data_IF_672722997331
#
_entry.id   IF_672722997331
#
_cell.length_a   1.000
_cell.length_b   1.000
_cell.length_c   1.000
_cell.angle_alpha   90.00
_cell.angle_beta   90.00
_cell.angle_gamma   90.00
#
_symmetry.space_group_name_H-M   'P 1'
#
loop_
_entity.id
_entity.type
_entity.pdbx_description
1 polymer ?
#
# COMPACT_ATOMS: atom_id res chain seq x y z
N UNK A 1 18.26 -55.87 -1.19
CA UNK A 1 18.20 -55.31 -0.25
C UNK A 1 16.96 -53.79 -0.79
N UNK A 2 15.94 -53.82 0.57
CA UNK A 2 14.49 -53.18 -0.04
C UNK A 2 14.99 -52.05 0.42
N UNK A 3 14.85 -50.85 -0.11
CA UNK A 3 15.00 -49.42 -0.01
C UNK A 3 14.49 -49.07 0.97
N UNK A 4 14.64 -48.90 1.82
CA UNK A 4 14.03 -48.40 3.39
C UNK A 4 13.63 -47.16 3.50
N UNK A 5 13.44 -46.56 2.20
CA UNK A 5 12.85 -45.15 2.26
C UNK A 5 11.69 -44.96 2.51
N UNK A 6 10.98 -44.30 3.57
CA UNK A 6 9.60 -43.74 4.00
C UNK A 6 9.31 -42.05 3.75
N UNK A 7 7.98 -41.81 3.72
CA UNK A 7 7.37 -40.28 3.48
C UNK A 7 6.95 -39.94 5.09
N UNK A 8 7.08 -39.20 5.84
CA UNK A 8 6.89 -38.58 7.10
C UNK A 8 5.86 -37.31 6.95
N UNK A 9 4.43 -38.16 6.36
CA UNK A 9 3.95 -36.38 6.00
C UNK A 9 2.74 -35.97 7.12
N UNK A 10 2.93 -34.24 7.68
CA UNK A 10 2.42 -33.89 8.12
C UNK A 10 0.96 -33.54 7.24
N UNK A 11 -0.02 -33.84 8.00
CA UNK A 11 -1.30 -33.51 7.44
C UNK A 11 -2.61 -32.91 7.73
N UNK A 12 -3.30 -32.82 7.66
CA UNK A 12 -4.22 -31.71 8.43
C UNK A 12 -4.79 -32.30 9.50
N UNK A 13 -5.37 -33.66 10.09
CA UNK A 13 -5.83 -34.19 10.64
C UNK A 13 -4.68 -35.08 11.60
N UNK A 14 -3.23 -35.39 11.12
CA UNK A 14 -2.97 -36.37 11.45
C UNK A 14 -1.33 -36.37 10.78
N UNK A 15 -0.66 -37.12 11.45
CA UNK A 15 0.54 -37.71 11.04
C UNK A 15 0.75 -39.06 10.19
N UNK A 16 0.96 -38.69 8.97
CA UNK A 16 0.82 -40.19 7.97
C UNK A 16 2.81 -40.24 7.58
N UNK A 17 2.57 -41.72 8.04
CA UNK A 17 4.35 -42.68 7.76
C UNK A 17 3.70 -43.54 6.49
N UNK A 18 4.00 -42.94 5.36
CA UNK A 18 3.98 -43.95 3.76
C UNK A 18 5.17 -44.26 3.04
N UNK A 19 4.93 -45.77 2.51
CA UNK A 19 6.28 -46.28 2.04
C UNK A 19 6.66 -45.60 0.61
N UNK A 20 7.33 -45.79 0.06
CA UNK A 20 7.96 -45.31 -1.62
C UNK A 20 6.90 -45.83 -2.37
N UNK A 21 5.39 -46.89 -2.14
CA UNK A 21 4.73 -46.98 -3.24
C UNK A 21 3.42 -46.55 -2.78
N UNK A 22 3.77 -45.20 -2.08
CA UNK A 22 2.55 -44.21 -1.20
C UNK A 22 1.33 -45.01 -0.47
N UNK A 23 1.83 -46.35 0.04
CA UNK A 23 0.76 -46.84 0.93
C UNK A 23 1.32 -46.56 2.22
N UNK A 24 0.12 -46.07 2.89
CA UNK A 24 0.07 -45.92 4.08
C UNK A 24 0.42 -46.99 5.23
N UNK A 25 1.49 -47.04 6.01
CA UNK A 25 1.76 -47.76 6.71
C UNK A 25 1.85 -47.66 8.44
N UNK A 26 1.51 -46.08 8.97
CA UNK A 26 0.70 -45.69 9.88
C UNK A 26 0.31 -44.91 9.93
N UNK A 27 -0.84 -44.13 10.22
CA UNK A 27 -1.65 -43.01 10.44
C UNK A 27 -1.85 -42.60 12.12
N UNK A 28 -0.79 -41.25 12.55
CA UNK A 28 -1.40 -40.82 13.84
C UNK A 28 -2.82 -39.67 13.79
N UNK A 29 -3.87 -40.07 13.98
CA UNK A 29 -4.82 -38.55 14.24
C UNK A 29 -4.05 -37.93 15.41
N UNK A 30 -3.83 -36.66 15.06
CA UNK A 30 -3.94 -35.34 16.03
C UNK A 30 -5.18 -35.29 17.18
N UNK A 31 -5.37 -35.26 18.45
CA UNK A 31 -6.17 -35.03 19.28
C UNK A 31 -6.84 -33.78 19.40
N UNK A 32 -6.34 -32.97 18.81
CA UNK A 32 -6.66 -31.68 18.42
C UNK A 32 -5.76 -30.88 17.28
N UNK A 33 -6.52 -31.18 16.27
CA UNK A 33 -5.63 -30.80 14.85
C UNK A 33 -4.88 -29.11 15.22
N UNK A 34 -5.68 -28.45 15.49
CA UNK A 34 -5.46 -26.81 15.55
C UNK A 34 -4.57 -26.63 16.83
N UNK A 35 -4.17 -26.95 17.55
CA UNK A 35 -3.33 -27.46 18.93
C UNK A 35 -1.87 -28.02 18.12
N UNK A 36 -2.11 -29.13 17.89
CA UNK A 36 -0.95 -29.75 17.20
C UNK A 36 -0.21 -28.93 16.13
N UNK A 37 -0.92 -28.23 14.80
CA UNK A 37 -0.08 -27.68 14.17
C UNK A 37 0.37 -26.01 14.89
N UNK A 38 -0.55 -25.51 15.28
CA UNK A 38 0.39 -24.47 16.16
C UNK A 38 1.68 -24.78 17.23
N UNK A 39 1.65 -25.82 17.95
CA UNK A 39 2.79 -26.45 18.42
C UNK A 39 3.57 -26.52 17.34
N UNK A 40 3.32 -27.05 16.50
CA UNK A 40 4.35 -27.63 15.54
C UNK A 40 4.90 -26.40 14.80
N UNK A 41 4.20 -25.21 14.31
CA UNK A 41 4.45 -24.14 14.16
C UNK A 41 5.48 -23.34 14.76
N UNK A 42 5.32 -23.62 16.16
CA UNK A 42 5.86 -22.60 17.37
C UNK A 42 7.23 -23.95 17.18
N UNK A 43 7.74 -25.09 16.93
CA UNK A 43 8.76 -25.96 16.58
C UNK A 43 8.79 -26.84 17.95
N UNK A 44 7.56 -26.93 18.73
CA UNK A 44 7.48 -27.85 19.75
C UNK A 44 7.00 -29.19 18.56
N UNK A 45 8.11 -30.16 18.98
CA UNK A 45 7.59 -31.50 18.27
C UNK A 45 7.04 -32.76 18.88
N UNK A 46 6.94 -33.07 20.34
CA UNK A 46 6.80 -33.52 21.38
C UNK A 46 5.36 -35.05 20.52
N UNK A 47 4.31 -34.28 20.13
CA UNK A 47 3.60 -35.19 19.33
C UNK A 47 3.97 -35.70 17.88
N UNK A 48 5.14 -35.10 17.44
CA UNK A 48 5.94 -35.85 16.39
C UNK A 48 6.57 -36.77 16.90
N UNK A 49 7.61 -36.64 18.00
CA UNK A 49 8.71 -37.69 18.61
C UNK A 49 7.96 -39.33 18.99
N UNK A 50 6.53 -39.20 19.31
CA UNK A 50 5.70 -40.36 19.75
C UNK A 50 5.53 -41.12 18.08
N UNK A 51 5.75 -40.20 17.25
CA UNK A 51 5.08 -40.82 16.01
C UNK A 51 6.50 -41.48 14.99
N UNK A 52 7.90 -41.00 15.69
CA UNK A 52 9.10 -41.44 15.54
C UNK A 52 9.43 -42.82 16.32
N UNK A 53 8.32 -42.85 17.50
CA UNK A 53 9.04 -44.15 17.63
C UNK A 53 8.05 -45.70 16.56
N UNK A 54 7.27 -45.26 15.63
CA UNK A 54 6.97 -46.62 14.56
C UNK A 54 8.19 -47.42 13.94
N UNK A 55 9.47 -46.57 14.33
CA UNK A 55 10.59 -46.59 13.67
C UNK A 55 11.57 -47.45 14.56
N UNK A 56 11.05 -48.89 14.82
CA UNK A 56 12.49 -49.73 15.55
C UNK A 56 13.28 -49.67 14.86
N UNK A 57 13.06 -49.50 13.61
CA UNK A 57 14.38 -49.70 13.03
C UNK A 57 15.04 -48.09 12.05
N UNK A 58 16.04 -47.45 11.66
CA UNK A 58 16.00 -46.31 11.35
C UNK A 58 15.91 -46.27 9.66
N UNK A 59 15.09 -46.02 9.57
CA UNK A 59 14.78 -46.08 7.73
C UNK A 59 15.92 -45.58 6.69
N UNK A 60 16.46 -45.73 5.71
CA UNK A 60 18.12 -44.97 4.79
C UNK A 60 17.52 -43.66 4.89
N UNK A 61 16.38 -43.23 4.23
CA UNK A 61 16.11 -42.06 3.92
C UNK A 61 14.54 -41.91 4.58
N UNK A 62 14.65 -40.67 5.04
CA UNK A 62 13.28 -40.30 5.98
C UNK A 62 12.58 -39.03 5.00
N UNK A 63 11.55 -39.12 4.10
CA UNK A 63 10.96 -37.76 3.64
C UNK A 63 10.05 -36.79 3.96
N UNK A 64 10.25 -36.03 3.91
CA UNK A 64 9.13 -34.91 4.79
C UNK A 64 8.57 -33.76 3.73
N UNK A 65 7.39 -33.47 3.90
CA UNK A 65 6.69 -32.59 3.29
C UNK A 65 6.67 -31.03 4.13
N UNK A 66 7.66 -31.17 5.54
CA UNK A 66 7.64 -29.84 6.16
C UNK A 66 9.21 -29.71 6.49
N UNK A 67 9.44 -28.62 5.99
CA UNK A 67 11.10 -28.12 5.71
C UNK A 67 11.38 -27.84 7.67
N UNK A 68 10.59 -26.97 8.54
CA UNK A 68 11.51 -26.89 9.60
C UNK A 68 11.26 -27.95 10.66
N UNK A 69 10.62 -29.54 9.84
CA UNK A 69 10.82 -30.40 10.84
C UNK A 69 12.57 -31.29 10.63
N UNK A 70 12.86 -30.94 9.20
CA UNK A 70 14.69 -31.58 9.41
C UNK A 70 15.42 -31.51 9.83
N UNK A 71 15.63 -29.81 10.46
CA UNK A 71 16.61 -30.10 11.63
C UNK A 71 16.31 -30.59 12.80
N UNK A 72 15.16 -30.79 13.26
CA UNK A 72 14.55 -31.86 14.87
C UNK A 72 14.87 -33.46 13.92
N UNK A 73 14.33 -33.79 12.76
CA UNK A 73 14.86 -35.10 12.16
C UNK A 73 16.44 -35.82 12.05
N UNK A 74 17.24 -34.72 12.26
CA UNK A 74 18.47 -34.90 11.86
C UNK A 74 19.11 -34.81 13.07
N UNK A 75 18.38 -34.12 13.88
CA UNK A 75 19.10 -34.46 15.77
C UNK A 75 18.62 -35.37 16.51
N UNK A 76 17.84 -36.50 15.82
CA UNK A 76 17.69 -37.53 16.49
C UNK A 76 17.84 -38.17 15.42
N UNK A 77 19.12 -38.23 14.57
CA UNK A 77 20.09 -38.86 13.84
C UNK A 77 18.69 -39.91 12.91
N UNK A 78 18.24 -39.32 12.36
CA UNK A 78 17.43 -39.51 10.98
C UNK A 78 18.16 -39.02 9.88
N UNK A 79 18.35 -39.45 8.55
CA UNK A 79 18.71 -38.81 7.47
C UNK A 79 17.14 -38.43 6.93
N UNK A 80 17.22 -37.16 6.94
CA UNK A 80 15.82 -36.46 6.28
C UNK A 80 16.14 -35.32 5.47
N UNK A 81 15.31 -35.81 3.98
CA UNK A 81 15.27 -34.40 3.21
C UNK A 81 13.61 -34.51 2.92
N UNK A 82 13.54 -33.19 2.11
CA UNK A 82 12.52 -32.25 1.64
C UNK A 82 12.08 -33.50 0.16
N UNK A 83 10.79 -33.58 0.10
CA UNK A 83 10.00 -34.11 -1.17
C UNK A 83 10.52 -33.39 -2.14
N UNK A 84 11.52 -34.07 -3.42
CA UNK A 84 11.95 -32.93 -4.42
C UNK A 84 11.31 -33.39 -5.38
N UNK A 85 10.10 -34.16 -5.81
CA UNK A 85 9.06 -34.11 -6.18
C UNK A 85 7.56 -34.12 -5.82
N UNK A 86 7.50 -32.93 -5.18
CA UNK A 86 6.00 -32.79 -5.07
C UNK A 86 4.90 -32.10 -5.67
N UNK A 87 4.30 -32.56 -6.65
CA UNK A 87 2.99 -32.77 -7.45
C UNK A 87 2.23 -32.68 -6.16
N UNK A 88 1.45 -31.32 -6.22
CA UNK A 88 1.11 -30.73 -5.15
C UNK A 88 -0.58 -30.96 -5.51
N UNK A 89 -0.58 -31.77 -6.81
CA UNK A 89 -2.25 -31.57 -7.38
C UNK A 89 -2.48 -33.35 -7.13
N UNK A 90 -1.38 -34.36 -7.48
CA UNK A 90 -1.23 -35.87 -7.29
C UNK A 90 -1.32 -35.99 -5.39
N UNK A 91 -0.72 -34.72 -4.50
CA UNK A 91 -0.83 -35.17 -3.21
C UNK A 91 -2.17 -34.86 -2.44
N UNK A 92 -3.24 -33.97 -2.98
CA UNK A 92 -4.40 -33.68 -2.70
C UNK A 92 -5.17 -35.25 -2.99
N UNK A 93 -4.86 -35.59 -4.18
CA UNK A 93 -5.47 -37.18 -4.38
C UNK A 93 -5.28 -38.16 -3.72
N UNK A 94 -4.10 -38.27 -3.38
CA UNK A 94 -3.23 -39.10 -2.15
C UNK A 94 -3.98 -38.85 -0.87
N UNK A 95 -4.19 -37.76 -0.37
CA UNK A 95 -4.45 -37.66 0.66
C UNK A 95 -5.89 -38.55 1.14
N UNK A 96 -6.32 -38.80 0.05
CA UNK A 96 -8.09 -39.55 0.97
C UNK A 96 -7.63 -40.97 0.87
N UNK A 97 -6.40 -41.44 0.54
CA UNK A 97 -5.50 -42.64 0.54
C UNK A 97 -5.25 -42.80 2.34
N UNK A 98 -4.08 -41.62 2.61
CA UNK A 98 -3.28 -41.50 3.75
C UNK A 98 -4.40 -41.61 4.60
N UNK A 99 -5.76 -41.07 4.71
CA UNK A 99 -6.80 -41.07 5.51
C UNK A 99 -7.66 -42.68 5.94
N UNK A 100 -7.59 -43.30 4.80
CA UNK A 100 -7.97 -43.84 4.86
C UNK A 100 -8.03 -45.68 5.72
N UNK A 101 -6.74 -45.49 6.23
CA UNK A 101 -6.79 -46.86 7.41
C UNK A 101 -7.85 -46.23 8.59
N UNK A 102 -8.06 -45.04 8.72
CA UNK A 102 -8.55 -44.39 10.08
C UNK A 102 -9.95 -44.25 9.60
N UNK A 103 -10.48 -43.59 8.42
CA UNK A 103 -11.81 -43.34 8.52
C UNK A 103 -12.35 -44.24 6.92
N UNK A 104 -11.61 -44.64 6.29
CA UNK A 104 -12.18 -45.84 5.14
C UNK A 104 -12.03 -45.20 4.32
N UNK A 105 -12.36 -45.89 2.65
CA UNK A 105 -12.25 -45.49 1.29
C UNK A 105 -13.00 -44.29 0.72
N UNK A 106 -14.01 -44.48 1.36
CA UNK A 106 -15.08 -43.84 1.10
C UNK A 106 -15.35 -42.15 2.28
N UNK A 107 -14.73 -41.33 1.47
CA UNK A 107 -15.04 -40.10 2.37
C UNK A 107 -16.53 -39.11 2.80
N UNK A 108 -17.19 -40.00 1.49
CA UNK A 108 -18.61 -39.43 1.15
C UNK A 108 -19.46 -41.06 1.88
N UNK A 109 -19.35 -41.59 2.44
CA UNK A 109 -19.88 -43.03 3.08
C UNK A 109 -20.36 -42.31 4.53
N UNK A 110 -20.88 -43.69 5.43
CA UNK A 110 -21.56 -43.36 6.59
C UNK A 110 -20.32 -43.07 7.56
N UNK A 111 -20.26 -42.48 8.66
CA UNK A 111 -19.25 -41.60 9.56
C UNK A 111 -18.44 -43.24 9.87
N UNK A 112 -17.23 -43.57 9.77
CA UNK A 112 -16.64 -44.61 9.93
C UNK A 112 -16.85 -44.70 11.90
N UNK A 113 -15.68 -45.88 12.37
CA UNK A 113 -15.84 -45.34 14.04
C UNK A 113 -15.43 -44.64 14.97
N UNK A 114 -14.71 -43.86 13.85
CA UNK A 114 -13.61 -42.31 14.28
C UNK A 114 -14.44 -40.74 13.30
N UNK A 115 -15.82 -41.19 13.24
CA UNK A 115 -16.86 -39.91 12.58
C UNK A 115 -16.56 -39.83 10.92
N UNK A 116 -16.72 -38.54 10.42
CA UNK A 116 -16.70 -38.23 8.80
C UNK A 116 -15.39 -37.70 8.66
N UNK A 117 -14.83 -38.02 7.59
CA UNK A 117 -12.96 -37.31 7.68
C UNK A 117 -13.42 -35.77 7.10
N UNK A 118 -15.05 -35.53 5.85
CA UNK A 118 -15.24 -34.64 5.33
C UNK A 118 -15.69 -33.60 6.76
N UNK A 119 -16.38 -33.93 7.75
CA UNK A 119 -16.20 -33.52 8.88
C UNK A 119 -15.53 -32.25 9.29
N UNK A 120 -14.35 -33.42 9.74
CA UNK A 120 -13.01 -33.26 10.76
C UNK A 120 -12.27 -32.40 9.87
N UNK A 121 -12.25 -32.45 8.56
CA UNK A 121 -11.58 -31.36 8.01
C UNK A 121 -12.19 -30.17 7.51
N UNK A 122 -13.39 -29.91 7.59
CA UNK A 122 -14.31 -28.75 7.30
C UNK A 122 -14.42 -28.17 8.80
N UNK A 123 -13.97 -28.79 9.86
CA UNK A 123 -13.90 -27.92 11.40
C UNK A 123 -12.25 -27.37 11.56
N UNK A 124 -11.77 -28.66 11.38
CA UNK A 124 -10.56 -28.09 11.45
C UNK A 124 -10.01 -26.61 10.57
N UNK A 125 -10.76 -26.28 9.32
CA UNK A 125 -10.17 -25.74 8.43
C UNK A 125 -10.88 -24.64 8.54
N UNK A 126 -12.18 -24.20 9.52
CA UNK A 126 -12.81 -23.27 9.92
C UNK A 126 -12.24 -22.56 10.87
N UNK A 127 -11.90 -23.69 11.72
CA UNK A 127 -11.36 -22.95 13.01
C UNK A 127 -9.45 -22.86 12.70
N UNK A 128 -8.82 -23.70 11.80
CA UNK A 128 -7.34 -22.59 11.88
C UNK A 128 -7.58 -21.69 10.34
N UNK A 129 -8.42 -20.85 9.99
CA UNK A 129 -8.78 -20.14 8.50
C UNK A 129 -8.94 -19.08 10.32
N UNK A 130 -10.20 -19.55 11.10
CA UNK A 130 -10.37 -18.31 12.16
C UNK A 130 -9.24 -17.41 12.97
N UNK A 131 -8.09 -18.80 13.37
CA UNK A 131 -6.44 -18.42 14.10
C UNK A 131 -6.12 -17.27 12.43
N UNK A 132 -5.88 -17.95 11.18
CA UNK A 132 -5.15 -17.28 10.52
C UNK A 132 -5.86 -16.12 10.68
N UNK A 133 -7.00 -15.69 10.76
CA UNK A 133 -7.52 -14.13 9.97
C UNK A 133 -7.22 -13.38 11.54
N UNK A 134 -7.03 -14.12 12.57
CA UNK A 134 -6.70 -13.10 14.03
C UNK A 134 -5.06 -12.58 13.97
N UNK A 135 -4.64 -13.67 13.60
CA UNK A 135 -3.11 -13.40 13.55
C UNK A 135 -2.81 -12.62 12.46
N UNK A 136 -3.73 -12.78 11.22
CA UNK A 136 -3.58 -11.13 10.19
C UNK A 136 -3.99 -9.93 10.83
N UNK A 137 -5.20 -9.80 11.47
CA UNK A 137 -5.60 -9.03 12.29
C UNK A 137 -4.78 -8.06 13.24
N UNK A 138 -4.04 -9.14 13.86
CA UNK A 138 -2.62 -8.14 14.81
C UNK A 138 -1.86 -7.88 13.88
N UNK A 139 -1.60 -7.60 12.54
CA UNK A 139 -0.30 -7.29 12.43
C UNK A 139 -0.30 -6.31 12.14
N UNK A 140 0.30 -5.37 12.61
CA UNK A 140 0.27 -4.25 12.83
C UNK A 140 0.61 -3.10 11.48
N UNK A 141 1.12 -3.94 10.29
CA UNK A 141 1.44 -2.60 9.01
C UNK A 141 -0.15 -2.99 8.23
N UNK A 142 -1.27 -3.81 8.73
CA UNK A 142 -2.42 -3.69 7.86
C UNK A 142 -3.10 -2.80 8.46
N UNK A 143 -2.91 -2.22 9.76
CA UNK A 143 -3.28 -1.11 10.50
C UNK A 143 -2.18 -0.20 10.03
N UNK A 144 -1.48 0.21 9.78
CA UNK A 144 -0.84 1.48 9.01
C UNK A 144 -1.29 1.81 7.79
N UNK A 145 -2.00 0.40 7.20
CA UNK A 145 -2.28 0.43 5.46
C UNK A 145 -3.98 1.21 5.83
N UNK A 146 -4.40 0.70 7.03
CA UNK A 146 -5.95 1.71 6.83
C UNK A 146 -5.95 2.90 7.15
N UNK A 147 -5.06 3.17 8.38
CA UNK A 147 -4.53 4.48 8.85
C UNK A 147 -4.59 5.89 8.18
N UNK A 148 -3.32 5.17 7.15
CA UNK A 148 -3.15 5.85 5.77
C UNK A 148 -3.93 6.13 4.71
N UNK A 149 -5.01 5.15 4.68
CA UNK A 149 -6.12 5.17 2.86
C UNK A 149 -6.93 6.20 4.26
N UNK A 150 -7.27 6.23 5.82
CA UNK A 150 -8.22 6.97 5.97
C UNK A 150 -7.77 8.67 6.09
N UNK A 151 -6.38 8.74 6.56
CA UNK A 151 -5.96 10.13 6.08
C UNK A 151 -6.04 10.63 4.67
N UNK A 152 -5.62 9.74 3.75
CA UNK A 152 -6.03 10.63 2.03
C UNK A 152 -7.19 10.41 2.14
N UNK A 153 -8.39 9.71 2.56
CA UNK A 153 -9.54 10.39 2.57
C UNK A 153 -10.17 11.37 2.72
N UNK A 154 -9.54 11.31 4.04
CA UNK A 154 -10.20 12.92 4.93
C UNK A 154 -9.58 14.18 4.35
N UNK A 155 -8.16 13.82 4.20
CA UNK A 155 -7.51 14.85 3.26
C UNK A 155 -8.44 15.65 2.05
N UNK A 156 -9.30 14.36 1.39
CA UNK A 156 -9.64 14.75 -0.03
C UNK A 156 -11.12 15.77 0.80
N UNK A 157 -12.03 15.20 1.56
CA UNK A 157 -13.09 15.35 2.60
C UNK A 157 -13.10 16.78 2.90
N UNK A 158 -11.61 17.09 3.60
CA UNK A 158 -11.68 18.08 4.02
C UNK A 158 -11.40 19.24 3.47
N UNK A 159 -10.31 19.15 2.07
CA UNK A 159 -10.29 19.93 1.38
C UNK A 159 -11.63 20.01 0.22
N UNK A 160 -12.50 19.36 0.04
CA UNK A 160 -13.74 19.97 -0.40
C UNK A 160 -15.40 20.41 0.37
N UNK A 161 -14.96 20.16 1.66
CA UNK A 161 -15.97 20.99 2.72
C UNK A 161 -15.13 22.04 2.95
N UNK A 162 -14.02 22.22 3.10
CA UNK A 162 -13.70 23.91 3.53
C UNK A 162 -13.53 24.25 2.19
N UNK A 163 -13.16 24.11 0.87
CA UNK A 163 -13.56 24.69 -0.44
C UNK A 163 -14.97 25.30 -0.11
N UNK A 164 -15.82 24.32 -0.20
CA UNK A 164 -17.49 24.95 -0.08
C UNK A 164 -17.88 26.10 1.47
N UNK A 165 -16.92 26.00 2.16
CA UNK A 165 -17.50 26.72 3.36
C UNK A 165 -16.77 27.80 3.21
N UNK A 166 -15.40 28.01 2.24
CA UNK A 166 -14.88 29.12 2.02
C UNK A 166 -15.42 30.04 0.91
N UNK A 167 -16.41 29.22 -0.07
CA UNK A 167 -16.68 29.72 -1.18
C UNK A 167 -17.61 30.74 -0.87
N UNK A 168 -19.26 29.78 0.46
CA UNK A 168 -20.07 30.34 1.15
C UNK A 168 -20.04 31.47 2.01
N UNK A 169 -19.06 31.19 2.77
CA UNK A 169 -18.44 32.08 3.96
C UNK A 169 -17.98 33.63 2.77
N UNK A 170 -17.03 32.98 1.80
CA UNK A 170 -16.68 34.83 1.04
C UNK A 170 -17.47 35.13 0.23
N UNK A 171 -19.36 35.25 0.83
CA UNK A 171 -20.19 36.29 0.19
C UNK A 171 -20.11 37.32 1.32
N UNK A 172 -20.22 36.87 2.50
CA UNK A 172 -20.12 37.43 3.67
C UNK A 172 -18.61 38.40 3.57
N UNK A 173 -17.10 37.30 3.74
CA UNK A 173 -16.07 38.09 3.93
C UNK A 173 -15.21 37.19 2.91
N UNK A 174 -15.06 37.87 1.81
CA UNK A 174 -14.71 37.79 0.03
C UNK A 174 -13.01 37.71 0.44
N UNK A 175 -12.38 38.48 1.25
CA UNK A 175 -11.04 38.88 1.23
C UNK A 175 -10.32 37.74 2.43
N UNK A 176 -11.15 37.73 3.61
CA UNK A 176 -10.91 36.78 3.84
C UNK A 176 -9.54 35.29 3.07
N UNK A 177 -10.15 35.04 2.48
CA UNK A 177 -9.51 33.82 1.44
C UNK A 177 -8.36 33.72 1.45
N UNK A 178 -8.35 35.49 0.69
CA UNK A 178 -6.62 35.24 0.20
C UNK A 178 -5.91 36.02 1.26
N UNK A 179 -6.05 36.52 2.70
CA UNK A 179 -5.41 36.57 3.67
C UNK A 179 -4.78 35.00 4.47
N UNK A 180 -5.81 33.90 4.33
CA UNK A 180 -5.68 32.78 5.40
C UNK A 180 -6.06 31.48 4.20
N UNK A 181 -4.50 30.80 4.10
CA UNK A 181 -4.56 29.74 3.54
C UNK A 181 -4.85 28.65 4.21
N UNK A 182 -4.70 28.77 5.59
CA UNK A 182 -4.96 27.27 5.98
C UNK A 182 -6.24 27.27 6.25
N UNK A 183 -6.66 26.25 6.03
CA UNK A 183 -8.62 25.60 6.34
C UNK A 183 -8.72 25.65 7.81
N UNK A 184 -7.96 25.03 8.51
CA UNK A 184 -8.42 24.93 9.99
C UNK A 184 -8.74 26.34 10.96
N UNK A 185 -7.58 27.38 10.39
CA UNK A 185 -7.34 28.60 10.55
C UNK A 185 -8.78 29.30 10.65
N UNK A 186 -8.98 29.39 9.09
CA UNK A 186 -10.20 29.85 8.79
C UNK A 186 -11.46 28.82 8.98
N UNK A 187 -11.66 27.82 9.40
CA UNK A 187 -12.94 27.50 10.09
C UNK A 187 -12.94 27.52 11.54
N UNK A 188 -12.12 28.09 12.63
CA UNK A 188 -11.87 28.36 13.81
C UNK A 188 -12.80 30.28 13.72
N UNK A 189 -12.25 30.79 12.80
CA UNK A 189 -12.65 32.18 12.45
C UNK A 189 -14.21 31.58 12.17
N UNK A 190 -14.71 30.94 11.28
CA UNK A 190 -15.89 31.13 10.93
C UNK A 190 -17.46 29.95 12.33
N UNK A 191 -16.19 29.14 12.79
CA UNK A 191 -16.89 28.86 13.62
C UNK A 191 -17.18 29.51 15.45
N UNK A 192 -16.16 30.37 15.07
CA UNK A 192 -16.16 30.91 16.56
C UNK A 192 -16.63 32.65 16.90
N UNK A 193 -16.57 32.93 15.58
CA UNK A 193 -17.02 34.38 15.17
C UNK A 193 -18.10 34.80 14.22
N UNK A 194 -18.06 34.14 13.84
CA UNK A 194 -19.04 34.27 12.77
C UNK A 194 -19.22 35.01 11.56
N UNK A 195 -19.78 36.51 12.58
CA UNK A 195 -19.92 37.87 11.44
C UNK A 195 -19.10 38.47 11.52
N UNK A 196 -18.23 39.40 10.92
CA UNK A 196 -16.89 39.87 10.55
C UNK A 196 -17.17 41.05 11.42
N UNK A 197 -18.18 41.66 11.49
CA UNK A 197 -17.97 42.81 12.86
C UNK A 197 -17.46 42.50 13.88
N UNK A 198 -18.14 40.98 14.19
CA UNK A 198 -17.41 40.75 15.44
C UNK A 198 -16.24 40.38 16.06
N UNK A 199 -14.97 40.16 15.07
CA UNK A 199 -14.41 40.34 15.20
C UNK A 199 -13.62 40.79 15.97
N UNK A 200 -12.73 40.19 16.73
CA UNK A 200 -11.30 40.69 17.99
C UNK A 200 -10.02 40.29 17.57
N UNK A 201 -9.30 41.18 18.11
CA UNK A 201 -8.18 41.37 17.81
C UNK A 201 -7.31 39.96 18.87
N UNK A 202 -7.83 39.95 20.38
CA UNK A 202 -7.55 38.95 21.09
C UNK A 202 -8.12 37.76 20.65
N UNK A 203 -9.08 37.30 20.33
CA UNK A 203 -9.75 36.12 19.48
C UNK A 203 -8.27 35.41 18.42
N UNK A 204 -8.11 36.39 17.56
CA UNK A 204 -7.08 36.13 16.37
C UNK A 204 -5.71 35.80 17.00
N UNK A 205 -5.36 36.37 18.21
CA UNK A 205 -4.03 36.31 18.84
C UNK A 205 -4.07 34.66 19.23
N UNK A 206 -5.20 34.28 19.65
CA UNK A 206 -5.42 32.69 19.80
C UNK A 206 -5.21 31.70 19.00
N UNK A 207 -5.18 32.30 17.33
CA UNK A 207 -5.28 31.17 16.09
C UNK A 207 -3.67 31.27 15.70
N UNK A 208 -2.76 31.47 16.19
CA UNK A 208 -1.38 31.18 15.59
C UNK A 208 -0.93 32.24 14.45
N UNK A 209 -1.96 33.22 14.61
CA UNK A 209 -2.09 34.13 13.33
C UNK A 209 -0.75 34.72 13.40
N UNK A 210 0.39 35.44 12.99
CA UNK A 210 0.88 36.60 12.78
C UNK A 210 0.54 37.77 13.06
N UNK A 211 1.10 38.78 13.96
CA UNK A 211 0.51 39.96 14.34
C UNK A 211 0.10 40.83 13.24
N UNK A 212 1.23 40.83 12.56
CA UNK A 212 0.82 41.43 10.90
C UNK A 212 -0.28 41.31 10.27
N UNK A 213 -0.35 40.18 10.16
CA UNK A 213 -1.85 39.55 9.83
C UNK A 213 -2.73 40.15 10.37
N UNK A 214 -2.87 39.90 11.74
CA UNK A 214 -3.97 40.06 12.36
C UNK A 214 -4.67 41.63 12.01
N UNK A 215 -3.47 42.82 12.20
CA UNK A 215 -3.92 43.95 11.73
C UNK A 215 -4.72 44.04 10.62
N UNK A 216 -4.09 43.40 9.17
CA UNK A 216 -4.67 43.14 7.95
C UNK A 216 -6.10 42.69 7.96
N UNK A 217 -6.32 41.72 8.68
CA UNK A 217 -7.61 41.30 8.65
C UNK A 217 -8.69 41.90 9.28
N UNK A 218 -8.07 42.78 10.52
CA UNK A 218 -9.15 43.32 11.26
C UNK A 218 -9.81 44.85 10.67
N UNK A 219 -8.28 45.59 9.97
CA UNK A 219 -9.12 46.74 9.08
C UNK A 219 -9.54 46.40 7.06
N UNK A 220 -9.31 45.20 7.34
CA UNK A 220 -10.05 44.11 5.96
C UNK A 220 -11.68 44.06 6.48
N UNK A 221 -11.81 43.68 7.56
CA UNK A 221 -12.79 43.41 8.11
C UNK A 221 -14.35 44.15 8.07
N UNK A 222 -13.52 45.78 8.59
CA UNK A 222 -14.23 46.72 8.47
C UNK A 222 -14.67 47.72 7.74
N UNK A 223 -13.72 46.82 6.36
CA UNK A 223 -13.81 47.78 4.80
C UNK A 223 -14.39 46.75 3.55
N UNK A 224 -14.78 45.59 4.67
CA UNK A 224 -15.66 44.50 3.22
C UNK A 224 -16.34 44.89 2.55
N UNK A 225 -16.47 44.50 1.43
CA UNK A 225 -17.35 44.67 0.50
C UNK A 225 -18.59 43.31 0.41
N UNK A 226 -18.10 42.39 1.10
CA UNK A 226 -18.73 41.00 1.35
C UNK A 226 -20.84 41.80 2.08
N UNK A 227 -21.53 40.52 1.39
CA UNK A 227 -22.90 41.28 2.12
C UNK A 227 -22.89 40.54 3.44
N UNK A 228 -23.99 41.41 3.86
CA UNK A 228 -24.93 40.59 5.58
C UNK A 228 -24.66 39.45 5.00
N UNK A 229 -24.71 38.20 6.17
CA UNK A 229 -25.23 37.52 6.68
C UNK A 229 -26.40 36.72 7.31
N UNK A 230 -27.43 36.31 6.90
CA UNK A 230 -28.13 35.97 8.08
C UNK A 230 -28.12 34.96 8.93
N UNK A 231 -29.15 34.62 10.12
CA UNK A 231 -28.48 34.31 11.33
C UNK A 231 -28.80 32.39 11.31
N UNK A 232 -29.95 32.21 10.02
CA UNK A 232 -30.11 30.68 9.36
C UNK A 232 -28.41 30.60 8.60
N UNK A 233 -28.57 31.22 7.64
CA UNK A 233 -26.92 30.67 7.03
C UNK A 233 -25.93 30.59 8.08
N UNK A 234 -25.70 31.68 8.87
CA UNK A 234 -24.44 31.10 9.65
C UNK A 234 -24.52 30.59 10.42
N UNK A 235 -25.96 30.03 11.46
CA UNK A 235 -25.89 28.49 11.80
C UNK A 235 -25.11 27.36 10.87
N UNK A 236 -25.62 27.19 9.63
CA UNK A 236 -25.04 26.01 9.16
C UNK A 236 -24.01 25.82 8.73
N UNK A 237 -23.05 27.41 8.28
CA UNK A 237 -21.89 27.69 8.38
C UNK A 237 -20.90 27.18 9.07
N UNK A 238 -21.37 27.45 10.43
CA UNK A 238 -20.69 27.64 12.03
C UNK A 238 -20.98 25.80 12.34
N UNK A 239 -21.75 24.70 12.04
CA UNK A 239 -21.97 23.68 11.50
C UNK A 239 -21.26 23.14 10.78
N UNK A 240 -20.86 23.89 9.34
CA UNK A 240 -19.65 23.00 8.30
C UNK A 240 -18.63 23.48 9.11
N UNK A 241 -18.04 24.25 9.67
CA UNK A 241 -16.99 25.16 10.34
C UNK A 241 -16.31 23.83 11.37
N UNK A 242 -17.16 23.82 12.28
CA UNK A 242 -17.43 22.67 13.26
C UNK A 242 -16.83 21.81 12.88
N UNK A 243 -16.80 20.75 11.63
CA UNK A 243 -16.97 19.34 11.30
C UNK A 243 -15.56 19.26 10.66
N UNK A 244 -15.52 20.84 9.80
CA UNK A 244 -13.56 20.90 9.31
C UNK A 244 -12.84 20.64 10.22
N UNK A 245 -13.14 21.36 11.56
CA UNK A 245 -12.07 21.23 12.90
C UNK A 245 -12.00 20.23 13.10
N UNK A 246 -13.28 19.28 12.92
CA UNK A 246 -13.07 18.00 14.02
C UNK A 246 -12.41 16.99 13.03
N UNK A 247 -12.29 17.23 11.43
CA UNK A 247 -11.37 16.18 10.77
C UNK A 247 -10.23 16.81 10.70
N UNK A 248 -9.89 17.88 10.83
CA UNK A 248 -8.80 17.98 10.84
C UNK A 248 -7.71 17.78 12.64
N UNK A 249 -8.63 17.92 13.10
CA UNK A 249 -8.33 17.41 14.73
C UNK A 249 -8.01 15.61 14.52
N UNK A 250 -8.91 15.19 13.85
CA UNK A 250 -8.85 13.41 13.54
C UNK A 250 -7.54 13.47 12.19
N UNK A 251 -7.03 13.77 10.96
CA UNK A 251 -6.49 13.96 10.71
C UNK A 251 -4.86 13.93 11.34
N UNK A 252 -4.48 14.73 12.18
CA UNK A 252 -3.41 15.20 13.13
C UNK A 252 -3.78 13.86 13.95
N UNK A 253 -4.42 13.27 14.84
CA UNK A 253 -4.42 12.05 15.89
C UNK A 253 -4.17 10.85 14.72
N UNK A 254 -4.64 10.92 13.66
CA UNK A 254 -3.91 10.14 12.49
C UNK A 254 -2.63 9.59 12.30
N UNK A 255 -2.11 11.10 11.77
CA UNK A 255 -0.59 11.35 11.43
C UNK A 255 0.62 11.10 12.86
N UNK A 256 -0.20 11.70 13.69
CA UNK A 256 0.96 10.33 14.88
C UNK A 256 0.49 9.30 15.20
N UNK A 257 -0.54 8.84 14.96
CA UNK A 257 -0.76 7.22 15.27
C UNK A 257 -0.12 6.53 13.97
N UNK A 258 0.08 6.98 12.65
CA UNK A 258 1.54 6.54 11.44
C UNK A 258 2.82 6.71 12.16
N UNK A 259 3.18 7.64 12.87
CA UNK A 259 4.03 8.07 12.97
C UNK A 259 4.75 7.23 14.07
N UNK A 260 4.06 6.70 14.94
CA UNK A 260 4.25 5.99 16.17
C UNK A 260 4.21 4.47 15.79
N UNK A 261 3.47 4.08 15.08
CA UNK A 261 3.23 2.54 14.49
C UNK A 261 3.90 2.79 13.34
N UNK A 262 4.74 3.38 12.64
CA UNK A 262 5.89 3.54 11.91
C UNK A 262 6.82 3.03 12.15
N UNK A 263 7.80 3.97 13.41
CA UNK A 263 8.84 3.93 14.25
C UNK A 263 8.87 2.04 14.92
N UNK A 264 7.54 1.57 15.14
CA UNK A 264 7.94 0.39 15.95
C UNK A 264 7.78 -0.60 14.67
N UNK A 265 7.55 -0.45 13.28
CA UNK A 265 7.75 -1.85 12.45
C UNK A 265 8.47 -1.67 11.30
N UNK A 266 8.75 -0.32 11.38
CA UNK A 266 9.88 0.36 9.81
C UNK A 266 10.51 1.55 10.23
N UNK A 267 11.34 1.41 11.27
CA UNK A 267 12.16 2.78 12.03
C UNK A 267 13.02 3.57 10.64
N UNK A 268 13.98 2.50 10.20
CA UNK A 268 14.68 2.70 8.85
C UNK A 268 13.92 3.64 8.13
N UNK A 269 13.13 3.04 7.51
CA UNK A 269 12.02 3.24 6.54
C UNK A 269 11.65 4.39 6.58
N UNK A 270 11.43 4.12 8.12
CA UNK A 270 10.51 6.00 8.39
C UNK A 270 11.51 7.01 8.52
N UNK A 271 12.74 6.61 8.49
CA UNK A 271 14.40 7.79 8.74
C UNK A 271 14.66 8.31 7.45
N UNK A 272 14.62 7.40 6.35
CA UNK A 272 14.68 7.67 4.92
C UNK A 272 13.61 8.14 4.80
N UNK A 273 12.06 8.14 4.62
CA UNK A 273 11.66 8.65 3.64
C UNK A 273 10.39 9.48 4.32
N UNK A 274 10.20 9.64 5.48
CA UNK A 274 9.14 10.48 6.64
C UNK A 274 8.11 9.32 6.50
N UNK A 275 7.71 8.97 7.39
CA UNK A 275 6.59 7.61 8.21
C UNK A 275 5.14 7.88 7.09
N UNK A 276 4.52 9.22 6.47
CA UNK A 276 3.37 8.97 6.14
C UNK A 276 4.45 8.61 4.05
N UNK A 277 4.77 9.13 3.97
CA UNK A 277 5.44 8.18 2.45
C UNK A 277 6.07 7.02 2.31
N UNK A 278 6.84 6.38 3.71
CA UNK A 278 6.87 4.97 3.96
C UNK A 278 5.53 4.14 4.13
N UNK A 279 4.46 4.60 4.92
CA UNK A 279 3.10 4.19 4.95
C UNK A 279 2.58 3.78 4.03
N UNK A 280 2.28 4.90 3.26
CA UNK A 280 1.65 4.59 2.02
C UNK A 280 2.31 3.92 0.36
N UNK A 281 4.02 3.54 0.86
CA UNK A 281 4.72 2.87 0.20
C UNK A 281 3.86 0.86 0.39
N UNK A 282 3.78 0.94 2.09
CA UNK A 282 3.82 -0.13 2.54
C UNK A 282 2.34 -0.36 1.93
N UNK A 283 0.86 0.42 2.27
CA UNK A 283 0.10 0.23 1.71
C UNK A 283 -0.78 -0.16 0.09
N UNK A 284 0.23 0.79 -0.55
CA UNK A 284 0.29 0.20 -1.97
C UNK A 284 0.74 -1.06 -2.59
N UNK A 285 1.76 -1.47 -1.76
CA UNK A 285 2.50 -2.83 -1.58
C UNK A 285 1.62 -4.22 -0.90
N UNK A 286 0.74 -3.66 -0.04
CA UNK A 286 -0.07 -4.20 0.68
C UNK A 286 0.60 -4.84 2.04
N UNK A 287 2.04 -5.21 2.54
CA UNK A 287 2.19 -5.43 3.47
C UNK A 287 3.75 -4.79 3.32
N UNK A 288 4.55 -5.01 4.52
CA UNK A 288 6.18 -4.32 5.03
C UNK A 288 6.74 -6.05 4.30
N UNK A 289 6.06 -6.68 3.94
CA UNK A 289 7.13 -8.11 3.66
C UNK A 289 6.94 -8.24 2.05
N UNK A 290 6.09 -7.73 1.41
CA UNK A 290 6.20 -7.67 -0.15
C UNK A 290 6.70 -6.21 -0.16
N UNK A 291 6.51 -5.38 0.24
CA UNK A 291 7.38 -4.25 -0.19
C UNK A 291 9.21 -4.50 0.32
N UNK A 292 9.29 -5.18 0.67
CA UNK A 292 10.76 -5.79 0.94
C UNK A 292 11.24 -6.72 -0.35
N UNK A 293 10.15 -7.28 -0.33
CA UNK A 293 10.31 -8.26 -1.35
C UNK A 293 10.27 -7.45 -3.46
N UNK A 294 10.27 -6.11 -3.30
CA UNK A 294 9.96 -5.90 -4.39
C UNK A 294 11.50 -5.29 -4.55
N UNK A 295 11.84 -5.22 -6.04
CA UNK A 295 12.78 -4.70 -6.76
C UNK A 295 12.92 -2.91 -6.29
N UNK A 296 14.07 -2.10 -6.39
CA UNK A 296 13.57 -0.89 -6.10
C UNK A 296 13.71 -0.24 -7.22
N UNK A 297 13.67 -0.21 -8.34
CA UNK A 297 12.95 0.38 -9.66
C UNK A 297 11.69 0.13 -9.64
N UNK A 298 10.98 -1.27 -8.75
CA UNK A 298 9.82 -1.10 -8.63
C UNK A 298 8.96 -0.28 -7.58
N UNK A 299 9.90 -0.26 -6.56
CA UNK A 299 9.58 0.83 -5.70
C UNK A 299 9.51 2.47 -6.10
N UNK A 300 10.52 2.77 -6.95
CA UNK A 300 10.44 3.93 -7.38
C UNK A 300 9.01 4.12 -8.20
N UNK A 301 8.44 3.62 -9.16
CA UNK A 301 7.52 3.60 -9.55
C UNK A 301 6.16 3.52 -8.94
N UNK A 302 6.31 2.88 -7.78
CA UNK A 302 5.07 2.26 -7.26
C UNK A 302 3.96 3.02 -7.19
N UNK A 303 2.66 3.15 -7.24
CA UNK A 303 2.01 4.23 -7.71
C UNK A 303 1.59 4.88 -8.86
N UNK A 304 2.60 5.04 -10.01
CA UNK A 304 2.32 5.17 -10.81
C UNK A 304 2.00 3.92 -12.36
N UNK A 305 1.23 2.93 -11.94
CA UNK A 305 0.77 2.12 -12.76
C UNK A 305 0.57 2.01 -13.70
N UNK A 306 -0.74 3.06 -13.81
CA UNK A 306 -1.55 3.34 -14.95
C UNK A 306 -0.58 4.27 -15.92
N UNK A 307 0.60 4.95 -15.19
CA UNK A 307 1.35 5.63 -16.48
C UNK A 307 2.55 4.71 -16.96
N UNK A 308 2.74 3.85 -16.60
CA UNK A 308 3.60 2.76 -16.58
C UNK A 308 2.85 1.50 -17.59
N UNK A 309 1.28 1.46 -17.52
CA UNK A 309 0.80 0.65 -18.67
C UNK A 309 0.44 1.53 -20.01
N UNK A 310 0.52 2.93 -19.65
CA UNK A 310 0.07 4.01 -20.96
C UNK A 310 1.52 3.68 -21.64
N UNK A 311 2.92 3.83 -21.06
CA UNK A 311 4.08 3.68 -22.08
C UNK A 311 4.12 2.69 -22.68
N UNK A 312 3.78 1.20 -22.18
CA UNK A 312 3.89 0.09 -22.78
C UNK A 312 2.80 0.38 -23.89
N UNK A 313 1.79 0.52 -23.98
CA UNK A 313 0.83 0.27 -24.86
C UNK A 313 1.02 1.65 -26.23
N UNK A 314 1.81 3.05 -25.79
CA UNK A 314 1.57 4.09 -27.04
C UNK A 314 2.90 4.38 -27.01
N UNK A 315 4.12 3.55 -26.55
CA UNK A 315 5.50 4.42 -26.10
C UNK A 315 5.76 5.27 -25.99
N UNK A 316 4.89 5.98 -25.05
CA UNK A 316 5.46 7.77 -24.34
C UNK A 316 6.44 7.29 -23.15
N UNK A 317 6.95 7.87 -22.60
CA UNK A 317 8.20 8.25 -21.68
C UNK A 317 7.46 7.22 -20.62
N UNK A 318 8.65 6.72 -19.97
CA UNK A 318 7.68 6.08 -18.48
C UNK A 318 7.96 7.13 -17.19
N UNK A 319 7.22 6.80 -16.47
CA UNK A 319 7.28 7.21 -15.45
C UNK A 319 8.69 7.37 -14.66
N UNK A 320 8.85 8.74 -13.76
CA UNK A 320 10.39 9.05 -13.36
C UNK A 320 10.13 8.47 -12.04
N UNK A 321 8.79 8.59 -11.57
CA UNK A 321 8.83 8.80 -10.12
C UNK A 321 6.96 8.20 -9.83
N UNK A 322 6.73 7.47 -8.79
CA UNK A 322 5.36 7.26 -8.38
C UNK A 322 4.81 7.99 -6.83
N UNK A 323 4.66 7.16 -5.69
CA UNK A 323 4.35 7.57 -4.72
C UNK A 323 5.86 8.81 -3.98
N UNK A 324 6.62 8.10 -4.06
CA UNK A 324 7.97 8.81 -3.72
C UNK A 324 8.34 10.17 -4.28
N UNK A 325 6.87 10.77 -5.30
CA UNK A 325 7.29 12.12 -5.19
C UNK A 325 6.89 12.95 -4.54
N UNK A 326 6.25 12.74 -3.47
CA UNK A 326 5.66 13.21 -1.72
C UNK A 326 6.62 13.26 -0.97
N UNK A 327 8.17 12.37 -1.15
CA UNK A 327 9.25 13.41 -0.33
C UNK A 327 9.49 14.62 -0.38
N UNK A 328 9.85 15.29 0.16
CA UNK A 328 10.41 16.56 0.60
C UNK A 328 11.37 17.27 -0.69
N UNK A 329 12.59 16.38 -0.78
CA UNK A 329 13.59 16.34 -1.31
C UNK A 329 13.76 16.20 -2.99
N UNK A 330 12.46 14.87 -3.53
CA UNK A 330 11.79 15.12 -4.52
C UNK A 330 11.01 16.22 -5.09
N UNK A 331 10.17 16.34 -4.21
CA UNK A 331 9.01 16.94 -4.71
C UNK A 331 9.65 18.95 -5.16
N UNK A 332 10.41 19.23 -4.26
CA UNK A 332 11.44 20.79 -4.34
C UNK A 332 12.19 20.08 -5.10
N UNK A 333 12.87 19.22 -5.44
CA UNK A 333 13.26 19.47 -6.63
C UNK A 333 13.36 19.94 -7.96
N UNK A 334 13.95 20.24 -9.14
CA UNK A 334 14.20 20.31 -10.15
C UNK A 334 13.66 19.06 -11.33
N UNK A 335 13.00 19.36 -12.34
CA UNK A 335 12.37 18.18 -13.21
C UNK A 335 13.17 17.10 -13.53
N UNK A 336 14.09 17.65 -13.45
CA UNK A 336 15.50 16.91 -14.13
C UNK A 336 16.15 16.18 -13.10
N UNK A 337 15.97 16.49 -12.32
CA UNK A 337 16.90 15.76 -10.81
C UNK A 337 15.94 14.74 -10.38
N UNK A 338 14.85 15.23 -10.31
CA UNK A 338 13.22 14.03 -9.81
C UNK A 338 13.68 12.75 -9.88
N UNK A 339 13.93 12.31 -11.35
CA UNK A 339 14.27 10.84 -11.57
C UNK A 339 15.15 9.99 -10.74
N UNK A 340 16.49 11.14 -11.34
CA UNK A 340 17.54 10.56 -10.22
C UNK A 340 17.84 10.93 -8.72
N UNK A 341 17.09 11.47 -7.97
CA UNK A 341 16.97 11.26 -6.88
C UNK A 341 16.08 10.72 -6.46
N UNK A 342 14.78 9.99 -6.88
CA UNK A 342 13.88 9.12 -6.71
C UNK A 342 14.34 7.50 -6.97
N UNK A 343 15.40 7.50 -7.91
CA UNK A 343 16.33 6.12 -8.39
C UNK A 343 17.39 5.94 -6.59
N UNK A 344 18.07 7.05 -6.22
CA UNK A 344 19.15 6.49 -5.25
C UNK A 344 17.89 6.70 -3.84
N UNK A 345 16.73 7.07 -3.47
CA UNK A 345 16.36 7.09 -2.30
C UNK A 345 15.19 5.72 -2.81
N UNK A 346 15.12 5.28 -3.89
CA UNK A 346 14.48 3.57 -3.84
C UNK A 346 15.37 2.37 -3.86
N UNK A 347 16.02 3.19 -3.94
CA UNK A 347 17.60 1.87 -3.85
C UNK A 347 17.43 1.80 -2.29
N UNK A 348 17.53 2.88 -1.57
CA UNK A 348 18.37 3.05 -0.02
C UNK A 348 16.70 2.35 0.70
N UNK A 349 15.43 2.85 -0.05
CA UNK A 349 14.05 2.36 0.65
C UNK A 349 14.24 0.86 0.59
N UNK A 350 14.62 -0.01 -0.49
CA UNK A 350 14.41 -0.61 -0.62
C UNK A 350 15.30 -1.74 0.73
N UNK A 351 16.57 -1.37 0.70
CA UNK A 351 17.34 -2.20 1.90
C UNK A 351 16.84 -1.96 3.24
N UNK A 352 16.18 -0.87 3.60
CA UNK A 352 15.52 -0.17 4.25
C UNK A 352 14.46 -1.45 4.54
N UNK A 353 13.21 -1.71 3.82
CA UNK A 353 12.30 -2.36 4.20
C UNK A 353 12.60 -3.79 4.43
N UNK A 354 13.47 -4.05 3.72
CA UNK A 354 14.42 -5.27 4.18
C UNK A 354 14.90 -5.78 5.55
N UNK A 355 15.96 -4.40 6.21
CA UNK A 355 16.54 -4.42 7.07
C UNK A 355 15.49 -4.24 8.35
N UNK A 356 14.44 -3.56 8.06
CA UNK A 356 13.35 -3.88 8.68
C UNK A 356 12.23 -5.21 9.09
N UNK A 357 12.31 -5.66 8.05
CA UNK A 357 11.66 -6.83 7.91
C UNK A 357 12.23 -8.11 8.86
N UNK A 358 13.87 -8.22 8.00
CA UNK A 358 14.78 -9.73 8.53
C UNK A 358 15.58 -9.37 10.08
N UNK A 359 16.03 -8.14 10.48
CA UNK A 359 16.86 -7.90 11.70
C UNK A 359 15.92 -8.04 12.91
N UNK A 360 16.89 -8.75 13.42
CA UNK A 360 16.44 -9.17 15.24
C UNK A 360 15.75 -8.22 15.95
N UNK A 361 16.51 -7.10 15.60
CA UNK A 361 16.30 -5.47 16.39
C UNK A 361 16.52 -4.88 15.40
N UNK A 362 15.55 -3.98 14.70
CA UNK A 362 15.34 -3.02 13.71
C UNK A 362 15.52 -1.38 14.68
N UNK A 363 16.93 -1.39 14.73
CA UNK A 363 17.28 -0.22 15.37
C UNK A 363 17.77 0.56 14.01
N UNK A 364 16.96 1.86 14.21
CA UNK A 364 17.50 3.00 13.24
C UNK A 364 18.88 3.14 12.71
N UNK A 365 18.93 3.21 11.55
CA UNK A 365 20.51 2.57 10.90
C UNK A 365 20.92 3.58 10.61
N UNK A 366 21.62 4.85 11.04
CA UNK A 366 22.03 6.39 10.70
C UNK A 366 22.86 6.18 9.45
N UNK A 367 23.36 4.91 9.50
CA UNK A 367 24.37 4.60 8.33
C UNK A 367 23.54 4.76 7.44
N UNK A 368 22.64 4.66 6.60
CA UNK A 368 22.04 4.37 5.58
C UNK A 368 21.23 5.65 5.15
N UNK A 369 20.73 6.84 6.16
CA UNK A 369 20.52 7.96 6.09
C UNK A 369 21.70 8.52 5.83
N UNK A 370 22.66 9.03 6.32
CA UNK A 370 24.45 9.45 6.07
C UNK A 370 24.69 9.20 4.90
N UNK A 371 25.08 7.95 4.14
CA UNK A 371 24.63 7.69 2.60
C UNK A 371 24.22 8.01 1.69
N UNK A 372 22.32 8.06 1.92
CA UNK A 372 21.49 8.93 1.38
C UNK A 372 21.60 10.29 0.86
N UNK A 373 22.01 10.78 2.07
CA UNK A 373 21.91 12.33 2.33
C UNK A 373 23.42 12.86 1.77
N UNK A 374 24.56 12.21 1.64
CA UNK A 374 25.95 12.10 0.75
C UNK A 374 25.51 11.82 -1.02
N UNK A 375 24.67 11.06 -1.25
CA UNK A 375 24.49 10.58 -2.26
C UNK A 375 22.93 11.89 -3.09
N UNK A 376 22.63 12.35 -2.18
CA UNK A 376 21.67 13.75 -2.32
C UNK A 376 22.47 14.71 -3.20
N UNK A 377 23.21 15.27 -2.21
CA UNK A 377 24.00 16.23 -2.24
C UNK A 377 25.03 15.91 -3.61
N UNK A 378 25.62 15.06 -4.20
CA UNK A 378 26.27 14.62 -5.14
C UNK A 378 25.49 14.67 -6.55
N UNK A 379 24.06 13.73 -6.36
CA UNK A 379 23.41 14.91 -7.29
C UNK A 379 23.31 16.01 -7.74
N UNK A 380 23.03 16.66 -6.66
CA UNK A 380 22.18 18.22 -6.99
C UNK A 380 23.27 18.98 -7.31
N UNK A 381 24.87 18.88 -6.31
CA UNK A 381 25.64 19.32 -7.23
C UNK A 381 26.16 19.18 -8.98
N UNK A 382 26.53 17.49 -9.26
CA UNK A 382 26.35 17.15 -10.27
C UNK A 382 25.49 17.63 -11.48
N UNK A 383 23.80 17.49 -11.14
CA UNK A 383 22.84 18.13 -11.99
C UNK A 383 22.49 19.45 -11.49
N UNK A 384 23.24 20.66 -11.52
CA UNK A 384 22.78 21.84 -11.40
C UNK A 384 22.40 22.00 -12.33
N UNK A 385 22.08 22.30 -13.64
CA UNK A 385 21.56 22.45 -14.70
C UNK A 385 20.91 21.56 -15.28
N UNK A 386 19.90 21.75 -16.29
CA UNK A 386 19.44 20.64 -16.50
C UNK A 386 20.42 20.37 -18.21
N UNK A 387 20.87 18.74 -18.85
CA UNK A 387 21.71 18.69 -20.28
C UNK A 387 21.14 19.36 -21.33
N UNK A 388 21.43 19.64 -22.31
CA UNK A 388 21.64 19.83 -23.24
C UNK A 388 20.21 19.35 -24.11
N UNK A 389 20.29 17.97 -23.75
CA UNK A 389 19.20 17.50 -24.42
C UNK A 389 17.51 18.05 -23.92
N UNK A 390 17.62 17.95 -22.37
CA UNK A 390 16.74 18.31 -22.12
C UNK A 390 16.36 19.87 -22.49
N UNK A 391 16.76 20.75 -22.04
CA UNK A 391 17.06 22.10 -22.90
C UNK A 391 16.55 22.45 -24.00
N UNK A 392 16.68 21.34 -24.79
CA UNK A 392 15.96 21.34 -26.15
C UNK A 392 14.89 20.87 -26.47
N UNK A 393 14.45 20.24 -25.14
CA UNK A 393 13.12 19.33 -25.16
C UNK A 393 11.97 20.30 -24.41
N UNK A 394 12.58 21.07 -23.82
CA UNK A 394 11.76 21.99 -22.62
C UNK A 394 11.56 23.42 -24.38
N UNK A 395 12.62 23.76 -24.89
CA UNK A 395 12.19 24.84 -25.77
C UNK A 395 11.12 24.39 -26.87
N UNK A 396 11.44 22.84 -27.23
CA UNK A 396 10.20 22.64 -28.18
C UNK A 396 9.36 22.53 -27.74
N UNK A 397 8.80 22.02 -26.56
CA UNK A 397 7.74 22.15 -25.87
C UNK A 397 7.00 23.70 -24.95
N UNK A 398 8.02 24.55 -24.83
CA UNK A 398 7.31 25.56 -24.74
C UNK A 398 7.05 26.73 -26.38
N UNK A 399 7.00 26.05 -27.56
CA UNK A 399 7.06 26.32 -28.84
C UNK A 399 5.68 26.01 -29.55
N UNK A 400 5.70 24.29 -28.94
CA UNK A 400 4.18 23.86 -28.91
C UNK A 400 2.86 24.04 -27.96
N UNK A 401 3.10 24.63 -26.54
CA UNK A 401 2.05 24.96 -25.86
C UNK A 401 2.18 26.62 -26.33
N UNK A 402 2.21 27.79 -27.33
CA UNK A 402 2.51 28.70 -27.98
C UNK A 402 1.32 28.31 -29.21
N UNK A 403 1.94 27.67 -30.13
CA UNK A 403 0.75 26.90 -31.16
C UNK A 403 -0.36 26.55 -30.56
N UNK A 404 -0.29 26.01 -29.54
CA UNK A 404 -1.51 25.33 -29.20
C UNK A 404 -2.70 26.46 -28.17
N UNK A 405 -1.84 27.28 -27.63
CA UNK A 405 -2.93 28.58 -27.14
C UNK A 405 -3.51 29.14 -28.18
N UNK A 406 -2.63 29.77 -29.07
CA UNK A 406 -2.82 30.66 -30.87
C UNK A 406 -3.72 29.82 -31.63
N UNK A 407 -3.72 28.63 -31.09
CA UNK A 407 -5.38 27.60 -32.26
C UNK A 407 -6.36 28.02 -31.19
N UNK A 408 -6.48 27.74 -30.49
CA UNK A 408 -7.35 27.88 -28.98
C UNK A 408 -7.78 29.39 -29.18
N UNK A 409 -7.29 30.58 -29.08
CA UNK A 409 -7.86 31.65 -29.68
C UNK A 409 -8.85 32.04 -30.62
N UNK A 410 -8.18 31.26 -31.63
CA UNK A 410 -8.63 31.46 -32.80
C UNK A 410 -9.41 30.72 -32.74
N UNK A 411 -10.24 29.85 -32.17
CA UNK A 411 -11.53 28.72 -32.60
C UNK A 411 -12.30 29.59 -31.22
N UNK A 412 -11.94 30.41 -30.44
CA UNK A 412 -13.09 31.44 -29.73
C UNK A 412 -13.32 32.88 -30.71
N UNK A 413 -13.11 33.16 -31.35
CA UNK A 413 -13.74 33.82 -31.75
C UNK A 413 -14.21 34.48 -33.53
N UNK A 414 -14.83 32.65 -33.67
CA UNK A 414 -15.86 32.48 -34.62
C UNK A 414 -17.12 31.51 -34.18
N UNK A 415 -17.56 31.61 -33.20
CA UNK A 415 -18.30 30.71 -32.14
C UNK A 415 -19.12 31.30 -31.61
N UNK A 416 -19.61 32.61 -32.53
CA UNK A 416 -21.07 33.01 -31.93
C UNK A 416 -21.83 33.07 -32.98
N UNK A 417 -22.41 32.43 -33.38
CA UNK A 417 -23.83 32.28 -33.75
C UNK A 417 -24.08 30.81 -34.57
N UNK A 418 -24.71 29.57 -34.11
CA UNK A 418 -25.31 28.85 -34.70
C UNK A 418 -26.37 27.65 -33.90
N UNK A 419 -26.96 28.18 -33.05
CA UNK A 419 -27.99 27.14 -32.19
C UNK A 419 -28.54 27.07 -33.30
N UNK A 420 -28.62 25.46 -33.88
CA UNK A 420 -29.61 24.58 -34.65
C UNK A 420 -29.31 23.43 -35.19
N UNK A 421 -30.13 21.79 -34.54
CA UNK A 421 -29.62 21.26 -35.49
C UNK A 421 -28.64 20.32 -35.28
N UNK A 422 -28.99 19.04 -34.70
CA UNK A 422 -29.48 17.36 -34.83
C UNK A 422 -27.82 16.50 -35.87
N UNK A 423 -27.49 15.93 -34.56
CA UNK A 423 -27.67 14.64 -35.21
C UNK A 423 -27.23 14.09 -36.23
N UNK A 424 -25.66 14.11 -36.78
CA UNK A 424 -25.21 13.64 -37.70
C UNK A 424 -23.44 13.64 -37.70
N UNK A 425 -22.42 12.62 -37.32
CA UNK A 425 -20.98 12.40 -37.24
C UNK A 425 -20.17 11.65 -36.49
N UNK A 426 -20.75 10.56 -36.35
CA UNK A 426 -20.13 9.57 -35.86
C UNK A 426 -18.96 8.44 -36.58
N UNK A 427 -19.11 9.13 -37.96
CA UNK A 427 -18.54 8.22 -39.11
C UNK A 427 -17.05 8.32 -39.95
N UNK A 428 -16.47 9.71 -39.35
CA UNK A 428 -15.47 9.69 -39.90
C UNK A 428 -14.15 9.45 -39.48
N UNK A 429 -14.04 8.76 -38.65
CA UNK A 429 -12.65 8.79 -37.96
C UNK A 429 -11.88 7.00 -38.16
N UNK A 430 -12.42 6.28 -38.73
CA UNK A 430 -12.34 5.03 -38.95
C UNK A 430 -11.55 4.54 -39.98
N UNK A 431 -11.12 5.75 -41.41
CA UNK A 431 -10.62 5.52 -41.99
C UNK A 431 -9.24 5.92 -42.02
N UNK A 432 -8.38 6.57 -41.40
CA UNK A 432 -7.26 6.79 -41.31
C UNK A 432 -5.99 5.74 -40.28
N UNK A 433 -7.02 4.61 -39.96
CA UNK A 433 -6.25 3.84 -39.70
C UNK A 433 -5.36 2.75 -40.57
N UNK A 434 -6.04 2.31 -41.33
CA UNK A 434 -6.19 1.13 -42.23
C UNK A 434 -5.05 1.69 -43.46
N UNK A 435 -4.56 2.58 -44.11
CA UNK A 435 -4.02 3.33 -44.65
C UNK A 435 -2.29 2.73 -44.00
N UNK A 436 -1.85 2.98 -42.84
CA UNK A 436 -0.81 3.02 -42.05
C UNK A 436 -0.18 2.02 -42.10
N UNK A 437 -0.78 0.33 -42.17
CA UNK A 437 -0.65 -0.84 -41.94
C UNK A 437 0.19 -1.91 -43.48
N UNK A 438 -0.47 -1.18 -44.79
CA UNK A 438 0.09 -1.85 -46.20
C UNK A 438 1.10 -1.68 -46.58
N UNK A 439 1.96 -0.15 -45.77
CA UNK A 439 3.67 0.36 -46.28
C UNK A 439 4.38 -0.84 -45.72
N UNK A 440 4.34 -1.31 -44.66
CA UNK A 440 5.30 -1.80 -44.39
C UNK A 440 5.90 -3.79 -44.53
N UNK A 441 4.94 -3.98 -45.71
CA UNK A 441 5.53 -5.51 -45.81
C UNK A 441 5.61 -5.56 -47.72
N UNK A 442 6.51 -4.85 -48.16
CA UNK A 442 7.32 -4.68 -49.47
C UNK A 442 8.20 -3.93 -49.10
N UNK A 443 9.41 -4.41 -48.78
CA UNK A 443 11.10 -4.62 -48.84
C UNK A 443 11.84 -4.99 -47.93
#
# INVERSE_FOLDING_TARGET
MTDNVYKFLILELGIAIVDKKNQTQSFKKFHDPVKSHLKIKNRDFEEISESLEFFKVKPELLQTNYPELIDYLKNNMFNAEIISDFDEKQFQIDKIRFYAPMYGFNPHGPPGPEGSMLDDLRDFALKWSSIRVQEASEQLDLHISQSINALDEIDKILNTVGTRMREWYGLHFPELDNLLQNIATYANIVSKVGKREELTGEFLQTLDIPENKIEIILMTANRSKGGKITEENLLILQSLANEVISLAQIRKTLEDHIDLSMEMISPNLKELLTATVGARLIAKAGSLKRLASLSSSTIQILGAEKALFRTLKTGANPPKHGLLFQHPVIHSAPKWQRGKLARAISSKAAIAARVDLYSRNPESNNTLASKLNDRITEIQEKYKEPSEIQQRQQQQNFKRGDRDSYTRNKGKKYGRDRDRDGDRDFKFKKNKFKKRFHKSNKK
#
